data_IF_163381523392
#
_entry.id   IF_163381523392
#
_cell.length_a   1.000
_cell.length_b   1.000
_cell.length_c   1.000
_cell.angle_alpha   90.00
_cell.angle_beta   90.00
_cell.angle_gamma   90.00
#
_symmetry.space_group_name_H-M   'P 1'
#
loop_
_entity.id
_entity.type
_entity.pdbx_description
1 polymer ?
#
# COMPACT_ATOMS: atom_id res chain seq x y z
N UNK A 1 8.68 6.67 0.19
CA UNK A 1 9.02 5.87 1.84
C UNK A 1 10.76 6.01 1.22
N UNK A 2 11.46 6.30 0.13
CA UNK A 2 12.80 6.75 0.15
C UNK A 2 12.84 8.56 0.15
N UNK A 3 11.83 9.37 -0.19
CA UNK A 3 12.22 10.29 0.63
C UNK A 3 12.26 10.67 2.31
N UNK A 4 11.90 9.57 2.41
CA UNK A 4 11.64 9.47 3.87
C UNK A 4 12.77 8.50 4.76
N UNK A 5 13.87 8.25 4.01
CA UNK A 5 15.25 7.22 4.61
C UNK A 5 14.99 6.39 3.97
N UNK A 6 13.55 5.56 3.90
CA UNK A 6 13.49 3.80 3.68
C UNK A 6 14.60 3.59 2.67
N UNK A 7 15.22 2.16 2.86
CA UNK A 7 15.75 1.41 2.13
C UNK A 7 15.05 0.35 1.09
N UNK A 8 14.63 0.75 -0.14
CA UNK A 8 13.41 0.01 -0.65
C UNK A 8 14.22 -0.81 -1.72
N UNK A 9 13.54 -1.75 -1.26
CA UNK A 9 13.75 -2.87 -2.52
C UNK A 9 12.45 -3.72 -3.18
N UNK A 10 12.22 -3.34 -4.57
CA UNK A 10 11.18 -4.07 -5.56
C UNK A 10 11.58 -5.23 -6.17
N UNK A 11 10.34 -5.30 -6.38
CA UNK A 11 10.59 -6.33 -7.36
C UNK A 11 10.62 -7.97 -6.89
N UNK A 12 10.35 -8.22 -5.78
CA UNK A 12 10.89 -9.19 -4.92
C UNK A 12 9.86 -10.41 -5.04
N UNK A 13 10.35 -11.23 -4.95
CA UNK A 13 9.73 -12.92 -5.32
C UNK A 13 9.69 -13.04 -7.16
N UNK A 14 10.11 -12.34 -8.04
CA UNK A 14 9.55 -12.05 -9.38
C UNK A 14 8.03 -11.39 -9.04
N UNK A 15 7.97 -10.19 -8.36
CA UNK A 15 6.38 -9.64 -8.56
C UNK A 15 6.95 -8.30 -8.92
N UNK A 16 6.91 -7.68 -9.99
CA UNK A 16 7.45 -6.13 -10.42
C UNK A 16 6.66 -5.18 -9.56
N UNK A 17 5.89 -5.29 -8.94
CA UNK A 17 5.02 -4.06 -8.00
C UNK A 17 5.12 -4.59 -6.26
N UNK A 18 5.56 -5.93 -6.32
CA UNK A 18 6.01 -6.24 -4.66
C UNK A 18 7.24 -5.51 -4.08
N UNK A 19 7.33 -4.69 -2.96
CA UNK A 19 8.31 -3.91 -2.50
C UNK A 19 9.19 -4.41 -0.91
N UNK A 20 9.95 -4.10 0.08
CA UNK A 20 10.16 -3.96 0.91
C UNK A 20 11.05 -2.63 1.11
N UNK A 21 10.27 -1.66 2.16
CA UNK A 21 10.98 -0.65 2.58
C UNK A 21 11.39 -0.78 4.32
N UNK A 22 13.24 -0.58 4.81
CA UNK A 22 13.53 -0.80 5.69
C UNK A 22 13.92 0.53 6.39
N UNK A 23 13.95 0.49 7.29
CA UNK A 23 14.25 1.18 8.07
C UNK A 23 14.84 1.15 9.67
N UNK A 24 15.89 1.81 9.73
CA UNK A 24 16.68 1.44 11.16
C UNK A 24 17.55 0.06 11.21
N UNK A 25 17.93 0.02 12.51
CA UNK A 25 17.95 -1.75 12.64
C UNK A 25 18.23 -2.09 14.21
N UNK A 26 18.46 -3.29 14.54
CA UNK A 26 18.73 -4.06 15.47
C UNK A 26 17.27 -4.46 15.95
N UNK A 27 16.45 -4.74 17.32
CA UNK A 27 15.54 -5.20 17.71
C UNK A 27 15.15 -4.38 18.86
N UNK A 28 13.68 -4.56 18.73
CA UNK A 28 12.57 -5.43 17.96
C UNK A 28 12.19 -5.03 16.43
N UNK A 29 12.14 -6.19 15.64
CA UNK A 29 11.94 -5.60 14.67
C UNK A 29 10.05 -5.50 14.45
N UNK A 30 9.96 -4.03 14.10
CA UNK A 30 7.98 -4.35 13.38
C UNK A 30 7.83 -4.58 12.10
N UNK A 31 7.12 -5.31 11.85
CA UNK A 31 6.63 -5.14 10.49
C UNK A 31 5.38 -5.14 10.50
N UNK A 32 5.48 -3.56 9.62
CA UNK A 32 4.16 -3.40 8.82
C UNK A 32 3.36 -3.80 7.42
N UNK A 33 2.22 -4.45 7.45
CA UNK A 33 2.15 -5.40 6.26
C UNK A 33 1.37 -4.50 5.49
N UNK A 34 0.83 -4.29 4.23
CA UNK A 34 -0.14 -3.70 3.37
C UNK A 34 -0.14 -4.44 1.73
N UNK A 35 -1.31 -4.38 1.07
CA UNK A 35 -1.97 -4.82 0.02
C UNK A 35 -2.34 -3.30 -0.72
N UNK A 36 -2.21 -3.23 -2.04
CA UNK A 36 -2.66 -2.22 -2.73
C UNK A 36 -3.28 -2.80 -4.07
N UNK A 37 -3.30 -3.73 -4.49
CA UNK A 37 -3.77 -4.41 -5.54
C UNK A 37 -5.41 -3.60 -5.95
N UNK A 38 -5.78 -3.85 -7.29
CA UNK A 38 -7.41 -3.58 -7.40
C UNK A 38 -7.73 -4.68 -7.62
N UNK A 39 -9.23 -5.07 -7.20
CA UNK A 39 -9.82 -6.36 -7.79
C UNK A 39 -10.11 -6.56 -8.87
N UNK A 40 -10.46 -7.56 -9.97
CA UNK A 40 -10.98 -7.25 -11.08
C UNK A 40 -12.42 -7.50 -11.31
N UNK A 41 -12.85 -6.37 -12.35
CA UNK A 41 -14.54 -6.53 -13.07
C UNK A 41 -15.42 -5.90 -11.69
N UNK A 42 -14.46 -4.88 -10.89
CA UNK A 42 -15.59 -4.09 -10.09
C UNK A 42 -15.21 -2.57 -10.38
N UNK A 43 -15.16 -1.87 -11.51
CA UNK A 43 -14.92 -0.63 -11.68
C UNK A 43 -16.28 -0.10 -11.31
N UNK A 44 -15.84 0.96 -10.48
CA UNK A 44 -17.03 1.85 -10.21
C UNK A 44 -16.88 3.14 -9.95
N UNK A 45 -18.45 4.04 -10.35
CA UNK A 45 -18.26 5.55 -10.43
C UNK A 45 -18.24 5.52 -8.40
N UNK A 46 -17.61 6.79 -8.17
CA UNK A 46 -18.03 7.41 -7.07
C UNK A 46 -19.42 7.92 -6.41
N UNK A 47 -19.52 7.87 -5.21
CA UNK A 47 -20.98 7.95 -4.92
C UNK A 47 -22.42 8.11 -5.97
N UNK A 48 -22.08 6.82 -6.59
CA UNK A 48 -23.44 6.23 -7.08
C UNK A 48 -23.81 5.05 -6.13
N UNK A 49 -24.82 4.58 -5.82
CA UNK A 49 -25.38 3.76 -4.61
C UNK A 49 -25.88 2.32 -5.76
N UNK A 50 -25.60 2.56 -6.84
CA UNK A 50 -25.93 1.15 -7.68
C UNK A 50 -24.99 0.90 -8.84
N UNK A 51 -24.77 -0.13 -9.33
CA UNK A 51 -23.56 -0.76 -10.38
C UNK A 51 -23.78 0.44 -11.50
N UNK A 52 -22.55 1.22 -11.50
CA UNK A 52 -22.56 2.15 -12.77
C UNK A 52 -20.68 1.75 -12.93
N UNK A 53 -20.10 1.22 -13.54
CA UNK A 53 -19.01 1.09 -13.68
C UNK A 53 -18.25 2.27 -14.69
N UNK A 54 -17.29 3.22 -13.87
CA UNK A 54 -16.38 3.56 -15.08
C UNK A 54 -15.95 3.40 -15.90
N UNK A 55 -15.69 2.13 -16.11
CA UNK A 55 -15.10 1.26 -17.46
C UNK A 55 -15.37 0.00 -17.10
N UNK A 56 -16.32 -0.36 -17.64
CA UNK A 56 -16.93 -2.12 -17.67
C UNK A 56 -15.84 -2.66 -17.89
N UNK A 57 -16.06 -3.67 -16.93
CA UNK A 57 -15.22 -4.56 -17.22
C UNK A 57 -13.38 -4.79 -15.90
N UNK A 58 -13.50 -3.23 -16.15
CA UNK A 58 -12.13 -2.76 -15.58
C UNK A 58 -11.81 -3.38 -14.35
N UNK A 59 -10.83 -3.29 -13.35
CA UNK A 59 -10.56 -3.80 -12.02
C UNK A 59 -11.07 -2.25 -11.11
N UNK A 60 -11.15 -2.49 -9.96
CA UNK A 60 -11.77 -1.33 -9.07
C UNK A 60 -11.50 -1.47 -7.50
N UNK A 61 -11.68 -1.18 -6.24
CA UNK A 61 -10.92 -0.68 -4.75
C UNK A 61 -12.15 -0.98 -4.18
N UNK A 62 -13.00 -2.19 -4.21
CA UNK A 62 -13.98 -2.02 -3.40
C UNK A 62 -13.72 -2.77 -2.39
N UNK A 63 -12.36 -3.04 -2.25
CA UNK A 63 -12.06 -3.78 -1.01
C UNK A 63 -11.18 -2.93 -0.22
N UNK A 64 -10.76 -1.67 -0.59
CA UNK A 64 -9.94 -0.51 -0.19
C UNK A 64 -8.49 -0.42 0.31
N UNK A 65 -7.68 -1.74 -0.56
CA UNK A 65 -6.84 -1.84 -0.94
C UNK A 65 -5.45 -0.54 -0.61
N UNK A 66 -6.23 0.52 -1.79
CA UNK A 66 -5.41 1.53 -1.73
C UNK A 66 -5.60 2.47 -0.23
N UNK A 67 -6.79 2.44 0.26
CA UNK A 67 -6.70 2.82 1.46
C UNK A 67 -5.87 2.25 2.54
N UNK A 68 -5.85 0.50 2.32
CA UNK A 68 -4.66 -0.14 3.35
C UNK A 68 -3.22 0.58 3.18
N UNK A 69 -2.84 0.42 1.58
CA UNK A 69 -1.41 1.02 1.55
C UNK A 69 -1.19 2.14 1.72
N UNK A 70 -2.22 3.02 1.75
CA UNK A 70 -1.83 4.52 1.95
C UNK A 70 -1.81 4.26 3.42
N UNK A 71 -2.40 3.50 4.53
CA UNK A 71 -2.42 3.53 5.79
C UNK A 71 -0.82 3.23 6.36
N UNK A 72 -0.44 1.93 5.71
CA UNK A 72 0.80 0.85 5.90
C UNK A 72 1.54 2.11 5.61
N UNK A 73 1.51 2.76 4.89
CA UNK A 73 2.94 4.00 4.09
C UNK A 73 3.22 5.09 5.73
N UNK A 74 2.04 5.42 5.90
CA UNK A 74 1.62 6.75 6.85
C UNK A 74 2.16 5.73 8.40
N UNK A 75 1.56 4.71 8.68
CA UNK A 75 1.94 4.11 9.79
C UNK A 75 3.48 3.89 10.09
N UNK A 76 4.48 3.52 8.72
CA UNK A 76 6.03 3.36 8.57
C UNK A 76 6.46 4.72 9.24
N UNK A 77 6.16 5.88 8.79
CA UNK A 77 6.69 7.10 8.82
C UNK A 77 6.45 7.05 9.77
N UNK A 78 5.15 7.05 10.35
CA UNK A 78 5.03 7.39 12.23
C UNK A 78 5.76 6.98 13.23
N UNK A 79 6.10 5.42 12.93
CA UNK A 79 7.33 4.90 13.31
C UNK A 79 8.51 5.16 13.49
N UNK A 80 8.76 5.34 11.93
CA UNK A 80 10.37 5.94 11.86
C UNK A 80 10.50 6.81 12.47
N UNK A 81 9.67 7.99 12.46
CA UNK A 81 9.58 9.30 13.58
C UNK A 81 10.05 9.38 15.22
N UNK A 82 8.99 8.02 15.58
CA UNK A 82 9.48 7.50 16.70
C UNK A 82 10.51 7.04 17.51
N UNK A 83 11.05 6.64 16.55
CA UNK A 83 12.12 6.20 16.38
C UNK A 83 13.11 6.65 16.28
N UNK A 84 13.60 7.86 15.53
CA UNK A 84 14.62 8.96 15.67
C UNK A 84 14.28 10.13 16.91
N UNK A 85 13.40 9.39 17.87
CA UNK A 85 13.35 10.33 19.36
C UNK A 85 14.27 9.75 19.93
#
# INVERSE_FOLDING_TARGET
LEQEGFSVEMGLAGMPTCFVASYGSGEPVIGILGEYDALPMISQKALVPVRDPLVEGAPGHGCGHNTMGTAGIAAAIAVKNAMDE
#
